data_IF_668423594871
#
_entry.id   IF_668423594871
#
_cell.length_a   1.000
_cell.length_b   1.000
_cell.length_c   1.000
_cell.angle_alpha   90.00
_cell.angle_beta   90.00
_cell.angle_gamma   90.00
#
_symmetry.space_group_name_H-M   'P 1'
#
loop_
_entity.id
_entity.type
_entity.pdbx_description
1 polymer ?
#
# COMPACT_ATOMS: atom_id res chain seq x y z
N UNK A 1 17.70 0.79 -10.98
CA UNK A 1 16.52 -0.34 -10.31
C UNK A 1 16.12 -0.55 -9.24
N UNK A 2 14.76 -0.54 -8.13
CA UNK A 2 14.63 -0.21 -7.37
C UNK A 2 15.68 -1.25 -6.15
N UNK A 3 16.27 -2.43 -6.74
CA UNK A 3 17.34 -3.45 -6.11
C UNK A 3 17.92 -2.88 -6.29
N UNK A 4 19.25 -2.44 -7.08
CA UNK A 4 20.20 -1.13 -7.02
C UNK A 4 20.26 -0.37 -5.78
N UNK A 5 19.15 0.53 -5.69
CA UNK A 5 18.87 1.61 -4.82
C UNK A 5 19.12 0.88 -3.58
N UNK A 6 18.38 -0.07 -3.15
CA UNK A 6 18.80 -0.79 -1.64
C UNK A 6 20.15 -0.90 -1.51
N UNK A 7 20.36 -1.98 -2.43
CA UNK A 7 21.96 -2.09 -2.60
C UNK A 7 22.81 -1.10 -2.71
N UNK A 8 23.06 -0.15 -3.02
CA UNK A 8 23.61 1.16 -3.11
C UNK A 8 23.12 2.16 -1.60
N UNK A 9 21.97 1.93 -1.09
CA UNK A 9 21.47 2.66 0.24
C UNK A 9 22.69 1.79 1.42
N UNK A 10 22.27 0.44 1.20
CA UNK A 10 22.76 -0.25 2.21
C UNK A 10 24.06 -0.99 2.19
N UNK A 11 25.28 -0.52 1.11
CA UNK A 11 26.65 -1.22 0.97
C UNK A 11 26.39 -2.79 0.86
N UNK A 12 25.38 -3.35 0.62
CA UNK A 12 25.42 -5.11 0.62
C UNK A 12 24.68 -5.07 -0.46
N UNK A 13 24.56 -6.17 -0.99
CA UNK A 13 23.72 -6.99 -2.09
C UNK A 13 22.46 -7.51 -1.36
N UNK A 14 21.80 -7.48 -1.84
CA UNK A 14 20.10 -8.11 -1.21
C UNK A 14 20.23 -9.22 -0.83
N UNK A 15 20.46 -10.26 -1.47
CA UNK A 15 20.99 -11.70 -1.02
C UNK A 15 21.47 -11.57 0.75
N UNK A 16 22.49 -10.03 0.69
CA UNK A 16 23.21 -10.40 2.08
C UNK A 16 22.55 -9.50 2.58
N UNK A 17 21.97 -8.61 2.71
CA UNK A 17 21.30 -8.01 3.35
C UNK A 17 20.08 -8.64 3.89
N UNK A 18 19.26 -9.61 3.31
CA UNK A 18 18.44 -10.49 3.62
C UNK A 18 18.82 -11.69 4.70
N UNK A 19 19.66 -12.04 4.26
CA UNK A 19 20.62 -12.59 5.53
C UNK A 19 20.91 -11.97 6.95
N UNK A 20 21.49 -10.81 6.59
CA UNK A 20 21.68 -9.53 7.96
C UNK A 20 20.61 -9.78 9.11
N UNK A 21 19.21 -9.13 8.18
CA UNK A 21 18.35 -8.68 9.08
C UNK A 21 17.61 -10.26 9.12
N UNK A 22 17.98 -11.09 8.66
CA UNK A 22 17.20 -12.83 9.29
C UNK A 22 17.68 -13.04 10.35
N UNK A 23 19.56 -12.55 10.67
CA UNK A 23 20.63 -13.08 11.60
C UNK A 23 19.66 -11.96 13.17
N UNK A 24 19.82 -10.86 12.79
CA UNK A 24 19.43 -10.08 13.69
C UNK A 24 18.47 -9.02 13.58
N UNK A 25 17.48 -8.65 13.24
CA UNK A 25 16.01 -7.94 12.89
C UNK A 25 15.92 -6.83 13.94
N UNK A 26 16.16 -7.11 15.12
CA UNK A 26 16.57 -5.53 15.44
C UNK A 26 17.59 -5.07 15.73
N UNK A 27 18.67 -5.52 15.44
CA UNK A 27 19.39 -4.32 15.27
C UNK A 27 19.78 -3.78 13.75
N UNK A 28 18.81 -3.96 13.09
CA UNK A 28 18.70 -3.18 11.78
C UNK A 28 17.17 -3.23 10.93
N UNK A 29 16.48 -2.59 12.11
CA UNK A 29 14.84 -2.31 11.81
C UNK A 29 14.67 -1.21 10.87
N UNK A 30 15.40 -0.37 10.23
CA UNK A 30 15.23 0.23 9.52
C UNK A 30 15.62 -0.94 7.69
N UNK A 31 16.64 -1.54 7.95
CA UNK A 31 16.97 -2.48 6.70
C UNK A 31 15.53 -4.07 6.49
N UNK A 32 15.41 -4.22 8.20
CA UNK A 32 14.55 -4.73 8.37
C UNK A 32 12.95 -4.80 6.94
N UNK A 33 12.73 -3.59 7.58
CA UNK A 33 11.50 -3.01 7.17
C UNK A 33 11.56 -3.16 5.16
N UNK A 34 12.83 -2.15 4.97
CA UNK A 34 13.17 -2.33 3.31
C UNK A 34 13.07 -3.34 2.89
N UNK A 35 14.01 -4.66 3.40
CA UNK A 35 13.60 -6.00 3.24
C UNK A 35 12.49 -6.35 2.53
N UNK A 36 11.70 -6.48 3.59
CA UNK A 36 9.72 -6.67 3.90
C UNK A 36 9.27 -5.95 2.84
N UNK A 37 9.75 -4.64 2.50
CA UNK A 37 8.96 -3.78 1.54
C UNK A 37 8.98 -4.35 0.68
N UNK A 38 10.54 -4.54 0.08
CA UNK A 38 10.81 -5.32 -1.01
C UNK A 38 10.44 -6.82 -1.55
N UNK A 39 10.15 -7.74 -0.47
CA UNK A 39 9.88 -8.88 -0.41
C UNK A 39 7.90 -8.84 -1.06
N UNK A 40 7.05 -7.68 -0.47
CA UNK A 40 5.88 -7.10 -1.13
C UNK A 40 5.82 -6.61 -2.24
N UNK A 41 7.12 -5.92 -2.94
CA UNK A 41 6.85 -5.26 -4.38
C UNK A 41 7.17 -6.73 -5.61
N UNK A 42 8.03 -7.60 -4.88
CA UNK A 42 8.20 -8.69 -6.07
C UNK A 42 7.26 -9.57 -5.94
N UNK A 43 6.18 -9.89 -4.43
CA UNK A 43 5.01 -10.72 -4.73
C UNK A 43 3.65 -9.93 -5.78
N UNK A 44 4.04 -8.60 -5.35
CA UNK A 44 2.75 -7.55 -6.28
C UNK A 44 3.24 -7.79 -7.90
N UNK A 45 4.60 -7.92 -8.41
CA UNK A 45 4.75 -7.75 -10.01
C UNK A 45 4.43 -9.57 -10.21
N UNK A 46 4.83 -10.61 -9.69
CA UNK A 46 4.12 -11.90 -9.61
C UNK A 46 3.11 -11.93 -10.03
N UNK A 47 1.86 -11.09 -8.99
CA UNK A 47 0.88 -11.30 -9.51
C UNK A 47 0.30 -10.34 -10.79
N UNK A 48 0.94 -9.44 -11.22
CA UNK A 48 0.76 -8.39 -11.97
C UNK A 48 0.72 -9.68 -13.55
N UNK A 49 2.23 -10.36 -13.56
CA UNK A 49 2.65 -11.08 -13.97
C UNK A 49 1.38 -12.46 -14.38
N UNK A 50 1.36 -12.93 -13.22
CA UNK A 50 -0.08 -13.78 -13.50
C UNK A 50 -1.27 -13.40 -14.12
N UNK A 51 -1.80 -12.24 -13.94
CA UNK A 51 -3.16 -11.60 -14.13
C UNK A 51 -3.47 -11.16 -15.84
N UNK A 52 -1.83 -10.74 -15.76
CA UNK A 52 -1.43 -10.56 -17.63
C UNK A 52 -1.93 -11.64 -18.50
N UNK A 53 -0.42 -12.95 -18.12
CA UNK A 53 -0.86 -14.00 -18.75
C UNK A 53 -2.00 -14.66 -18.60
N UNK A 54 -2.97 -14.36 -17.20
CA UNK A 54 -4.68 -14.99 -17.72
C UNK A 54 -5.61 -14.50 -18.55
N UNK A 55 -4.93 -12.62 -18.56
CA UNK A 55 -5.93 -11.84 -20.13
C UNK A 55 -5.51 -12.28 -21.06
N UNK A 56 -4.26 -12.80 -21.21
CA UNK A 56 -3.28 -13.13 -22.45
C UNK A 56 -4.10 -14.26 -23.24
N UNK A 57 -4.46 -15.06 -22.35
CA UNK A 57 -4.70 -16.21 -22.65
C UNK A 57 -6.40 -16.81 -22.70
N UNK A 58 -7.05 -15.85 -21.78
CA UNK A 58 -8.48 -15.30 -22.42
C UNK A 58 -8.82 -14.23 -24.08
N UNK A 59 -7.27 -14.08 -24.29
CA UNK A 59 -7.81 -12.97 -25.62
C UNK A 59 -7.18 -13.88 -26.44
N UNK A 60 -6.83 -14.68 -26.77
CA UNK A 60 -6.33 -15.88 -27.57
C UNK A 60 -7.34 -16.57 -27.60
N UNK A 61 -8.23 -17.30 -27.06
CA UNK A 61 -9.26 -17.68 -27.03
C UNK A 61 -10.82 -16.99 -27.66
N UNK A 62 -10.83 -15.70 -27.24
CA UNK A 62 -11.76 -15.05 -27.81
C UNK A 62 -12.29 -14.88 -29.23
N UNK A 63 -13.00 -14.81 -29.24
CA UNK A 63 -13.78 -15.34 -30.44
C UNK A 63 -14.99 -14.30 -31.14
N UNK A 64 -14.59 -12.89 -32.04
CA UNK A 64 -15.49 -12.32 -32.20
C UNK A 64 -15.00 -10.92 -31.95
N UNK A 65 -15.48 -9.98 -32.72
CA UNK A 65 -14.75 -8.10 -32.19
C UNK A 65 -15.18 -7.64 -31.19
N UNK A 66 -16.84 -8.23 -30.56
CA UNK A 66 -16.45 -7.85 -28.79
C UNK A 66 -15.87 -8.95 -27.90
N UNK A 67 -15.32 -8.27 -26.85
CA UNK A 67 -14.75 -8.42 -25.75
C UNK A 67 -15.98 -9.29 -24.88
N UNK A 68 -16.44 -10.50 -24.37
CA UNK A 68 -17.46 -10.30 -23.36
C UNK A 68 -16.92 -10.32 -21.93
N UNK A 69 -18.12 -10.27 -21.29
CA UNK A 69 -17.78 -9.64 -19.75
C UNK A 69 -16.93 -10.61 -18.93
N UNK A 70 -16.26 -11.35 -19.07
CA UNK A 70 -15.34 -12.20 -18.51
C UNK A 70 -14.08 -11.79 -19.14
N UNK A 71 -13.72 -11.02 -19.51
CA UNK A 71 -12.13 -10.63 -20.83
C UNK A 71 -12.05 -9.44 -20.10
N UNK A 72 -13.46 -8.44 -19.88
CA UNK A 72 -13.12 -7.14 -19.12
C UNK A 72 -12.94 -7.23 -17.75
N UNK A 73 -13.32 -8.11 -16.95
CA UNK A 73 -13.22 -8.88 -15.27
C UNK A 73 -11.72 -8.78 -15.46
N UNK A 74 -11.43 -9.72 -16.14
CA UNK A 74 -9.19 -9.99 -16.30
C UNK A 74 -8.58 -9.03 -16.33
N UNK A 75 -9.00 -7.66 -17.34
CA UNK A 75 -8.82 -6.63 -17.59
C UNK A 75 -8.28 -5.29 -15.99
N UNK A 76 -9.73 -5.64 -15.33
CA UNK A 76 -10.19 -4.94 -14.72
C UNK A 76 -9.03 -5.29 -13.20
N UNK A 77 -8.83 -6.93 -13.18
CA UNK A 77 -8.11 -6.96 -12.48
C UNK A 77 -6.24 -7.03 -12.70
N UNK A 78 -6.25 -7.15 -13.74
CA UNK A 78 -4.67 -6.68 -14.43
C UNK A 78 -4.61 -5.00 -13.68
N UNK A 79 -5.35 -4.20 -14.18
CA UNK A 79 -5.55 -2.92 -13.57
C UNK A 79 -5.65 -2.76 -12.03
N UNK A 80 -5.62 -3.33 -11.42
CA UNK A 80 -5.99 -3.72 -9.91
C UNK A 80 -4.57 -4.49 -9.27
N UNK A 81 -3.87 -5.05 -10.10
CA UNK A 81 -2.45 -5.64 -9.70
C UNK A 81 -1.48 -4.75 -9.95
N UNK A 82 -1.48 -4.23 -10.98
CA UNK A 82 -0.64 -2.94 -11.23
C UNK A 82 -0.56 -1.77 -10.36
N UNK A 83 -2.17 -1.23 -9.70
CA UNK A 83 -2.10 -0.01 -8.54
C UNK A 83 -1.79 -0.52 -7.61
N UNK A 84 -1.46 -1.97 -7.00
CA UNK A 84 -0.80 -2.56 -5.86
C UNK A 84 0.82 -2.29 -5.82
N UNK A 85 1.02 -2.75 -7.28
CA UNK A 85 2.15 -2.65 -7.45
C UNK A 85 2.81 -1.56 -7.31
N UNK A 86 2.42 -0.42 -7.75
CA UNK A 86 2.88 0.65 -7.81
C UNK A 86 2.62 1.48 -6.39
N UNK A 87 1.53 1.22 -6.15
CA UNK A 87 1.71 1.72 -4.46
C UNK A 87 2.42 1.11 -3.21
N UNK A 88 3.60 -0.48 -3.65
CA UNK A 88 4.25 -1.19 -3.06
C UNK A 88 5.53 -0.17 -3.68
N UNK A 89 5.84 -0.03 -4.55
CA UNK A 89 6.96 0.50 -5.19
C UNK A 89 7.16 2.32 -4.91
N UNK A 90 6.31 2.79 -4.03
CA UNK A 90 6.04 3.91 -4.07
C UNK A 90 6.45 3.90 -2.06
N UNK A 91 5.84 3.23 -1.97
CA UNK A 91 6.26 2.95 -0.11
C UNK A 91 7.42 2.26 0.19
N UNK A 92 8.29 1.64 -0.57
CA UNK A 92 9.25 1.63 -0.60
C UNK A 92 10.39 2.54 -1.19
N UNK A 93 10.28 3.27 -2.44
CA UNK A 93 10.80 4.65 -2.27
C UNK A 93 10.89 5.75 -0.98
N UNK A 94 9.99 5.84 -0.40
CA UNK A 94 9.90 6.73 0.74
C UNK A 94 10.59 5.70 1.96
N UNK A 95 10.83 4.66 2.05
CA UNK A 95 11.67 4.35 3.01
C UNK A 95 13.22 4.20 2.77
N UNK A 96 13.67 4.31 1.30
CA UNK A 96 15.17 4.82 0.92
C UNK A 96 14.90 6.01 0.55
N UNK A 97 14.46 6.99 0.80
CA UNK A 97 14.29 8.38 1.01
C UNK A 97 14.63 8.88 2.27
N UNK A 98 14.09 8.33 3.53
CA UNK A 98 14.42 8.18 5.13
C UNK A 98 15.71 7.87 5.37
N UNK A 99 16.75 9.41 5.49
CA UNK A 99 18.11 8.81 5.78
C UNK A 99 17.81 8.14 6.84
N UNK A 100 19.41 6.88 6.98
CA UNK A 100 19.31 5.98 7.49
C UNK A 100 20.03 5.76 9.20
N UNK A 101 19.84 7.48 9.49
CA UNK A 101 20.66 8.29 10.98
C UNK A 101 19.39 8.62 11.47
N UNK A 102 18.46 8.52 11.49
CA UNK A 102 17.30 9.56 12.36
C UNK A 102 16.84 8.86 13.41
N UNK A 103 17.19 8.62 14.82
CA UNK A 103 16.22 7.96 15.36
C UNK A 103 14.94 8.20 15.74
N UNK A 104 14.24 6.81 15.54
CA UNK A 104 12.79 6.90 15.18
C UNK A 104 12.18 7.86 16.21
N UNK A 105 11.35 8.75 15.19
CA UNK A 105 10.88 10.07 15.83
C UNK A 105 10.04 9.69 16.08
N UNK A 106 9.35 10.01 18.04
CA UNK A 106 8.15 9.58 18.69
C UNK A 106 7.06 9.96 17.53
N UNK A 107 6.54 9.09 17.42
CA UNK A 107 5.06 8.65 16.53
C UNK A 107 4.66 9.76 17.50
N UNK A 108 4.08 10.53 17.39
CA UNK A 108 3.15 11.46 18.50
C UNK A 108 1.95 10.62 18.19
N UNK A 109 0.86 10.81 18.77
CA UNK A 109 -0.31 9.84 18.70
C UNK A 109 -0.84 11.04 17.06
N UNK A 110 -0.81 10.54 15.92
CA UNK A 110 -1.95 11.63 15.45
C UNK A 110 -3.19 11.57 15.71
N UNK A 111 -4.32 12.14 15.97
CA UNK A 111 -5.51 12.73 16.31
C UNK A 111 -6.01 11.82 15.30
N UNK A 112 -6.64 10.39 15.37
CA UNK A 112 -8.21 9.98 14.63
C UNK A 112 -8.70 11.00 13.85
N UNK A 113 -8.54 10.89 12.73
CA UNK A 113 -9.86 11.97 11.75
C UNK A 113 -10.75 10.70 12.13
N UNK A 114 -12.15 11.21 12.80
CA UNK A 114 -13.55 10.64 12.71
C UNK A 114 -14.09 11.03 11.43
N UNK A 115 -14.49 10.73 10.12
CA UNK A 115 -15.67 11.43 9.48
C UNK A 115 -16.78 11.31 9.84
N UNK A 116 -16.93 11.16 11.50
CA UNK A 116 -18.57 11.40 11.94
C UNK A 116 -18.88 12.67 11.59
N UNK A 117 -19.91 12.62 10.26
CA UNK A 117 -21.06 13.44 10.42
C UNK A 117 -21.27 14.02 11.41
N UNK A 118 -22.02 15.73 11.81
CA UNK A 118 -22.46 16.15 12.94
C UNK A 118 -23.29 15.50 12.97
N UNK A 119 -24.01 14.75 14.29
CA UNK A 119 -25.35 14.56 14.58
C UNK A 119 -25.98 16.03 14.69
N UNK A 120 -27.28 15.53 13.70
CA UNK A 120 -28.12 17.42 14.40
C UNK A 120 -29.20 17.06 15.92
N UNK A 121 -28.29 18.54 16.39
CA UNK A 121 -28.85 18.52 17.61
C UNK A 121 -30.50 18.36 17.59
N UNK A 122 -31.26 17.50 18.09
CA UNK A 122 -33.06 17.62 18.04
C UNK A 122 -33.02 18.82 19.04
N UNK A 123 -33.81 19.72 18.26
CA UNK A 123 -34.08 21.32 18.72
C UNK A 123 -35.57 20.80 19.72
N UNK A 124 -34.89 21.62 21.55
CA UNK A 124 -35.83 21.16 22.82
C UNK A 124 -37.01 22.55 22.01
N UNK A 125 -38.35 21.90 22.73
CA UNK A 125 -39.18 23.04 22.56
C UNK A 125 -38.88 23.82 23.50
N UNK A 126 -39.82 25.31 23.15
CA UNK A 126 -39.73 26.50 24.20
C UNK A 126 -40.79 26.24 25.05
N UNK A 127 -39.96 26.21 25.88
CA UNK A 127 -41.39 26.39 27.34
C UNK A 127 -41.64 28.39 27.31
N UNK A 128 -42.84 28.03 26.74
CA UNK A 128 -43.35 29.67 27.25
C UNK A 128 -44.17 29.34 28.78
N UNK A 129 -43.54 30.75 29.26
CA UNK A 129 -43.28 30.95 30.84
C UNK A 129 -44.60 31.36 30.41
N UNK A 130 -46.15 31.68 30.98
CA UNK A 130 -47.26 32.52 30.88
C UNK A 130 -47.14 32.95 33.09
N UNK A 131 -47.07 34.08 33.49
CA UNK A 131 -47.12 34.40 34.57
C UNK A 131 -48.09 35.76 34.27
N UNK A 132 -49.08 35.29 34.97
CA UNK A 132 -50.44 36.70 35.62
C UNK A 132 -49.75 37.73 35.81
N UNK A 133 -49.90 39.21 35.89
CA UNK A 133 -50.56 40.19 37.11
C UNK A 133 -51.16 41.08 36.42
#
# INVERSE_FOLDING_TARGET
MLAEQIETHFAMTLPELARAVKAAPHAHAGATNVVHAYGLLTQAQSAVEKTEDALLAALETAVGEILDDPVMGLAQQVNEAVEVRDARAERLRFLLDVPAGKPEMRTRPVPRLTTTLPAAVPAQPARISGVAR
#
